data_IF_832540870789
#
_entry.id   IF_832540870789
#
_cell.length_a   1.000
_cell.length_b   1.000
_cell.length_c   1.000
_cell.angle_alpha   90.00
_cell.angle_beta   90.00
_cell.angle_gamma   90.00
#
_symmetry.space_group_name_H-M   'P 1'
#
loop_
_entity.id
_entity.type
_entity.pdbx_description
1 polymer ?
#
# COMPACT_ATOMS: atom_id res chain seq x y z
N UNK A 1 -22.48 5.69 -1.91
CA UNK A 1 -21.87 4.05 -1.79
C UNK A 1 -20.36 4.25 -2.71
N UNK A 2 -19.90 3.42 -2.22
CA UNK A 2 -18.50 2.92 -2.75
C UNK A 2 -18.84 2.16 -4.14
N UNK A 3 -18.36 3.22 -5.59
CA UNK A 3 -18.44 2.81 -6.93
C UNK A 3 -17.03 1.51 -6.99
N UNK A 4 -16.70 0.06 -6.57
CA UNK A 4 -15.87 -0.49 -7.71
C UNK A 4 -15.74 -0.16 -8.60
N UNK A 5 -16.68 0.08 -9.69
CA UNK A 5 -16.36 0.30 -11.33
C UNK A 5 -15.88 1.15 -11.67
N UNK A 6 -15.46 2.11 -10.79
CA UNK A 6 -15.11 3.88 -11.37
C UNK A 6 -13.06 3.55 -11.32
N UNK A 7 -12.93 2.43 -10.12
CA UNK A 7 -11.38 2.26 -10.33
C UNK A 7 -10.98 1.12 -11.17
N UNK A 8 -10.06 0.95 -11.85
CA UNK A 8 -9.50 0.39 -13.10
C UNK A 8 -7.84 0.66 -12.72
N UNK A 9 -7.07 -0.53 -12.32
CA UNK A 9 -6.98 -1.47 -11.80
C UNK A 9 -7.62 -1.05 -10.21
N UNK A 10 -7.96 -1.89 -9.40
CA UNK A 10 -8.21 -2.07 -8.26
C UNK A 10 -7.78 -3.44 -7.37
N UNK A 11 -6.88 -3.73 -6.50
CA UNK A 11 -6.25 -4.96 -6.30
C UNK A 11 -5.96 -4.86 -4.67
N UNK A 12 -5.93 -5.97 -3.98
CA UNK A 12 -5.53 -6.55 -2.64
C UNK A 12 -3.71 -6.56 -2.83
N UNK A 13 -2.82 -5.27 -2.39
CA UNK A 13 -0.97 -4.88 -3.14
C UNK A 13 -0.58 -5.94 -1.87
N UNK A 14 -0.79 -6.08 -0.93
CA UNK A 14 -0.08 -6.89 0.45
C UNK A 14 -0.25 -8.40 0.48
N UNK A 15 -1.88 -9.01 -0.78
CA UNK A 15 -1.78 -10.28 -0.42
C UNK A 15 -0.72 -10.72 -2.58
N UNK A 16 -0.29 -9.87 -2.98
CA UNK A 16 -0.17 -10.17 -4.38
C UNK A 16 1.33 -11.04 -4.16
N UNK A 17 1.18 -11.80 -5.23
CA UNK A 17 2.38 -12.68 -5.18
C UNK A 17 3.92 -11.70 -5.53
N UNK A 18 3.98 -11.07 -6.29
CA UNK A 18 5.38 -9.77 -6.67
C UNK A 18 5.63 -9.14 -5.07
N UNK A 19 4.76 -8.71 -4.43
CA UNK A 19 4.85 -7.81 -3.26
C UNK A 19 5.55 -8.91 -2.38
N UNK A 20 4.52 -10.05 -2.37
CA UNK A 20 5.15 -11.18 -0.99
C UNK A 20 6.40 -11.72 -1.56
N UNK A 21 6.92 -12.25 -3.07
CA UNK A 21 7.89 -11.87 -3.53
C UNK A 21 9.23 -10.92 -2.26
N UNK A 22 9.18 -10.01 -2.63
CA UNK A 22 10.08 -8.93 -2.41
C UNK A 22 10.07 -9.06 -1.00
N UNK A 23 9.02 -9.21 -0.73
CA UNK A 23 8.86 -8.80 1.49
C UNK A 23 9.24 -10.07 2.05
N UNK A 24 9.40 -11.41 1.47
CA UNK A 24 10.23 -12.23 1.86
C UNK A 24 11.82 -12.48 1.49
N UNK A 25 12.33 -11.63 0.74
CA UNK A 25 13.46 -11.66 0.83
C UNK A 25 14.13 -10.33 1.49
N UNK A 26 13.22 -9.29 1.55
CA UNK A 26 13.62 -7.83 2.12
C UNK A 26 12.91 -7.88 3.51
N UNK A 27 13.57 -8.07 4.74
CA UNK A 27 12.69 -8.54 5.90
C UNK A 27 12.63 -6.84 5.98
N UNK A 28 11.23 -6.29 6.99
CA UNK A 28 11.05 -5.13 7.06
C UNK A 28 10.05 -4.31 5.90
N UNK A 29 10.23 -5.06 4.79
CA UNK A 29 9.44 -4.44 3.55
C UNK A 29 7.84 -4.32 4.21
N UNK A 30 7.70 -2.97 3.46
CA UNK A 30 5.98 -2.73 4.65
C UNK A 30 5.26 -2.00 3.27
N UNK A 31 4.13 -2.44 2.81
CA UNK A 31 3.10 -2.27 2.01
C UNK A 31 1.77 -1.70 2.06
N UNK A 32 1.31 -1.18 1.71
CA UNK A 32 -0.46 -0.49 1.88
C UNK A 32 -1.05 -1.76 1.52
N UNK A 33 -2.40 -1.71 2.06
CA UNK A 33 -3.17 -2.97 1.76
C UNK A 33 -3.43 -3.14 0.66
N UNK A 34 -4.51 -1.74 -0.28
CA UNK A 34 -4.49 -1.87 -1.26
C UNK A 34 -4.24 -0.52 -2.36
N UNK A 35 -4.14 -1.21 -3.85
CA UNK A 35 -4.35 0.12 -4.61
C UNK A 35 -5.06 0.11 -5.91
N UNK A 36 -5.59 1.31 -5.98
CA UNK A 36 -6.37 1.64 -7.08
C UNK A 36 -6.31 2.62 -8.08
N UNK A 37 -6.60 2.68 -9.31
CA UNK A 37 -6.18 3.80 -9.89
C UNK A 37 -7.62 4.67 -10.68
N UNK A 38 -7.65 5.45 -10.16
CA UNK A 38 -8.98 6.34 -10.96
C UNK A 38 -8.84 8.09 -11.55
N UNK A 39 -9.40 8.31 -12.28
CA UNK A 39 -8.88 9.16 -12.85
C UNK A 39 -7.47 9.89 -13.20
N UNK A 40 -6.60 8.43 -13.84
CA UNK A 40 -5.43 8.91 -13.78
C UNK A 40 -4.39 8.98 -12.92
N UNK A 41 -4.85 8.87 -11.86
CA UNK A 41 -4.30 8.78 -10.28
C UNK A 41 -3.90 7.69 -10.04
N UNK A 42 -3.12 7.17 -8.98
CA UNK A 42 -2.77 5.87 -8.39
C UNK A 42 -3.19 6.33 -6.82
N UNK A 43 -3.85 5.53 -6.34
CA UNK A 43 -4.27 5.79 -4.72
C UNK A 43 -3.59 4.48 -3.58
N UNK A 44 -3.15 4.74 -2.81
CA UNK A 44 -2.83 4.03 -2.00
C UNK A 44 -3.49 4.00 -0.98
N UNK A 45 -4.20 2.53 -0.31
CA UNK A 45 -5.37 2.64 0.78
C UNK A 45 -4.81 1.84 2.01
N UNK A 46 -4.33 2.21 3.13
CA UNK A 46 -4.53 1.61 4.32
C UNK A 46 -5.41 1.79 4.95
N UNK A 47 -6.37 0.42 5.40
CA UNK A 47 -7.13 -0.12 6.06
C UNK A 47 -6.94 -0.15 7.67
N UNK A 48 -7.44 0.57 8.74
CA UNK A 48 -7.38 0.41 9.67
C UNK A 48 -8.62 0.43 10.27
N UNK A 49 -9.03 -0.41 11.01
CA UNK A 49 -10.45 -0.63 12.04
C UNK A 49 -9.91 0.07 12.90
N UNK A 50 -10.61 1.07 13.48
CA UNK A 50 -10.72 1.99 14.92
C UNK A 50 -11.68 1.54 15.85
N UNK A 51 -12.17 0.81 16.00
CA UNK A 51 -13.20 0.40 16.90
C UNK A 51 -13.15 0.37 17.91
N UNK A 52 -12.28 -0.11 18.49
CA UNK A 52 -11.46 0.27 19.81
C UNK A 52 -10.64 1.30 20.69
N UNK A 53 -10.29 2.11 19.20
CA UNK A 53 -9.01 2.98 19.59
C UNK A 53 -9.47 4.34 19.90
N UNK A 54 -10.94 4.54 20.62
CA UNK A 54 -11.56 6.02 21.15
C UNK A 54 -10.95 6.74 22.02
N UNK A 55 -9.89 6.64 22.89
CA UNK A 55 -9.23 7.28 23.84
C UNK A 55 -7.96 6.52 24.16
N UNK A 56 -6.43 6.89 24.02
CA UNK A 56 -5.60 6.55 24.77
C UNK A 56 -4.53 7.41 24.83
N UNK A 57 -4.04 8.09 23.94
CA UNK A 57 -3.47 9.09 23.59
C UNK A 57 -2.60 10.83 22.92
N UNK A 58 -3.80 11.47 23.26
CA UNK A 58 -3.90 12.53 22.75
C UNK A 58 -2.46 13.13 22.91
N UNK A 59 -2.10 12.88 24.38
CA UNK A 59 -0.68 13.59 24.55
C UNK A 59 0.58 13.19 23.91
N UNK A 60 0.41 11.97 23.61
CA UNK A 60 1.69 11.27 23.25
C UNK A 60 1.98 11.18 21.95
N UNK A 61 1.44 12.62 20.91
CA UNK A 61 1.58 12.75 19.35
C UNK A 61 2.66 12.78 18.76
N UNK A 62 3.62 13.22 19.49
CA UNK A 62 4.72 13.83 18.74
C UNK A 62 5.77 12.45 18.27
N UNK A 63 6.18 11.76 19.44
CA UNK A 63 7.18 10.60 19.33
C UNK A 63 6.31 9.56 18.43
N UNK A 64 5.05 9.24 18.71
CA UNK A 64 4.11 8.32 17.89
C UNK A 64 3.64 8.85 16.92
N UNK A 65 4.06 9.82 16.33
CA UNK A 65 3.48 10.45 14.91
C UNK A 65 4.31 10.88 14.27
N UNK A 66 6.17 10.55 14.71
CA UNK A 66 7.11 10.41 13.65
C UNK A 66 6.79 9.10 13.24
N UNK A 67 7.00 8.23 14.29
CA UNK A 67 6.90 6.56 13.63
C UNK A 67 5.75 6.60 12.98
N UNK A 68 4.40 6.87 12.89
CA UNK A 68 3.67 6.43 12.40
C UNK A 68 3.53 6.75 10.73
N UNK A 69 4.21 8.28 10.68
CA UNK A 69 4.81 8.95 9.29
C UNK A 69 6.25 8.38 9.27
N UNK A 70 7.04 7.75 9.69
CA UNK A 70 8.17 7.03 9.36
C UNK A 70 7.39 5.82 8.26
N UNK A 71 6.66 4.69 9.28
CA UNK A 71 6.03 3.59 8.63
C UNK A 71 5.06 4.12 7.38
N UNK A 72 4.15 5.36 7.51
CA UNK A 72 3.44 5.60 6.23
C UNK A 72 4.56 5.63 5.31
N UNK A 73 5.59 6.59 5.29
CA UNK A 73 6.54 7.06 4.36
C UNK A 73 7.57 5.91 3.76
N UNK A 74 7.37 4.49 4.56
CA UNK A 74 8.13 3.61 4.21
C UNK A 74 6.64 2.71 3.34
N UNK A 75 6.17 2.70 3.65
CA UNK A 75 4.96 1.93 3.03
C UNK A 75 4.52 2.45 1.53
N UNK A 76 4.27 3.41 1.42
CA UNK A 76 4.36 4.01 0.45
C UNK A 76 5.78 4.32 -0.88
N UNK A 77 6.96 4.34 -0.14
CA UNK A 77 8.26 3.78 -0.67
C UNK A 77 8.46 2.63 -1.35
N UNK A 78 7.93 1.86 -0.54
CA UNK A 78 8.17 0.15 -0.78
C UNK A 78 7.25 -0.20 -1.58
N UNK A 79 5.68 0.41 -1.25
CA UNK A 79 4.69 -0.11 -2.70
C UNK A 79 5.10 0.65 -3.75
N UNK A 80 5.88 1.40 -3.82
CA UNK A 80 5.71 1.93 -5.43
C UNK A 80 7.48 1.65 -5.94
N UNK A 81 8.24 1.19 -5.28
CA UNK A 81 9.23 0.30 -5.54
C UNK A 81 8.91 -1.00 -6.06
N UNK A 82 7.89 -1.99 -5.59
CA UNK A 82 7.30 -2.74 -6.09
C UNK A 82 6.73 -2.35 -7.39
N UNK A 83 5.64 -1.28 -7.53
CA UNK A 83 5.10 -1.21 -8.71
C UNK A 83 5.96 -1.03 -9.61
N UNK A 84 7.28 -0.45 -9.99
CA UNK A 84 8.05 0.04 -10.64
C UNK A 84 8.67 -1.10 -10.94
N UNK A 85 9.66 -2.10 -10.25
CA UNK A 85 10.27 -3.40 -10.66
C UNK A 85 9.21 -4.58 -11.21
N UNK A 86 7.54 -4.45 -10.47
CA UNK A 86 6.56 -5.39 -11.47
C UNK A 86 6.55 -5.15 -12.56
N UNK A 87 6.64 -3.67 -13.00
CA UNK A 87 6.60 -3.12 -14.82
C UNK A 87 7.91 -3.83 -15.27
N UNK A 88 8.44 -3.31 -14.50
CA UNK A 88 10.16 -3.58 -15.40
C UNK A 88 10.10 -4.94 -15.72
N UNK A 89 9.73 -6.43 -14.70
CA UNK A 89 10.37 -7.55 -13.76
C UNK A 89 9.70 -8.65 -13.89
N UNK A 90 8.15 -8.35 -13.97
CA UNK A 90 6.95 -9.24 -13.18
C UNK A 90 7.02 -10.26 -13.93
N UNK A 91 7.33 -11.43 -13.80
CA UNK A 91 6.82 -12.99 -14.26
C UNK A 91 5.90 -13.28 -14.13
N UNK A 92 4.71 -12.90 -13.27
CA UNK A 92 3.67 -13.37 -12.87
C UNK A 92 2.24 -12.29 -13.23
N UNK A 93 2.39 -10.88 -13.68
CA UNK A 93 1.12 -10.31 -13.65
C UNK A 93 2.24 -9.09 -14.10
N UNK A 94 2.21 -9.14 -15.62
CA UNK A 94 3.24 -7.90 -16.04
C UNK A 94 1.91 -6.91 -16.86
N UNK A 95 0.93 -7.01 -16.90
CA UNK A 95 0.10 -6.63 -17.76
C UNK A 95 -0.52 -5.57 -16.87
N UNK A 96 -1.24 -5.99 -15.48
CA UNK A 96 -1.49 -5.70 -14.20
C UNK A 96 -0.63 -4.53 -13.96
N UNK A 97 0.57 -4.47 -13.84
CA UNK A 97 1.62 -3.32 -13.44
C UNK A 97 1.57 -2.25 -14.64
N UNK A 98 1.43 -2.43 -16.00
CA UNK A 98 1.37 -1.51 -16.92
C UNK A 98 0.12 -0.04 -16.77
N UNK A 99 -0.37 -0.43 -15.97
CA UNK A 99 -1.61 0.24 -15.59
C UNK A 99 -1.67 0.64 -14.37
N UNK A 100 -0.28 0.56 -13.87
CA UNK A 100 -0.07 1.74 -12.42
C UNK A 100 1.47 2.48 -12.77
#
# INVERSE_FOLDING_TARGET
MFNEQLWNPIIQFDEHVDYKNIKSKLSGTKGVDFLGVFQDNVYFFEIKNFKDYRIKNKDKLNNIGDKLMTEIAQKVRDSLSCIISGKLNSTNDKELWNDF
#
